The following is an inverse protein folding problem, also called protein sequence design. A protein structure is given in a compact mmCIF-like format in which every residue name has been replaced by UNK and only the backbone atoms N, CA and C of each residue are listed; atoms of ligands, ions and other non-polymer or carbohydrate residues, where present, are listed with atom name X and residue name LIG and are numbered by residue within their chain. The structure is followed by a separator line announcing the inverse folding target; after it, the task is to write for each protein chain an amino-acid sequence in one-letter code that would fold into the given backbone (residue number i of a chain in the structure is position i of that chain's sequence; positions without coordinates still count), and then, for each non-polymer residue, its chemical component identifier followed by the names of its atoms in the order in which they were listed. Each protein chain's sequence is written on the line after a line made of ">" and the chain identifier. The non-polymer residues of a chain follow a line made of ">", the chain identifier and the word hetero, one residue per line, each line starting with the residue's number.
data_IF_709559188926
#
_entry.id   IF_709559188926
#
_cell.length_a   1.000
_cell.length_b   1.000
_cell.length_c   1.000
_cell.angle_alpha   90.00
_cell.angle_beta   90.00
_cell.angle_gamma   90.00
#
_symmetry.space_group_name_H-M   'P 1'
#
loop_
_entity.id
_entity.type
_entity.pdbx_description
1 polymer ?
#
# COMPACT_ATOMS: atom_id res chain seq x y z
N UNK A 1 -8.92 -30.69 0.57
CA UNK A 1 -8.58 -28.82 0.48
C UNK A 1 -9.87 -28.40 -0.10
N UNK A 2 -10.37 -27.97 0.57
CA UNK A 2 -11.57 -26.44 0.22
C UNK A 2 -11.61 -25.51 -0.67
N UNK A 3 -12.45 -25.81 -1.75
CA UNK A 3 -12.66 -25.19 -2.88
C UNK A 3 -12.45 -23.56 -2.62
N UNK A 4 -12.33 -22.94 -3.71
CA UNK A 4 -12.59 -21.34 -3.87
C UNK A 4 -13.69 -21.00 -3.72
N UNK A 5 -14.71 -21.89 -4.13
CA UNK A 5 -16.34 -21.33 -4.27
C UNK A 5 -16.94 -21.59 -2.81
N UNK A 6 -16.37 -22.74 -2.22
CA UNK A 6 -16.95 -23.06 -1.17
C UNK A 6 -16.46 -22.20 0.34
N UNK A 7 -14.63 -21.47 -0.15
CA UNK A 7 -15.15 -20.37 0.85
C UNK A 7 -15.25 -19.08 0.52
N UNK A 8 -15.96 -19.06 -0.53
CA UNK A 8 -16.44 -17.44 -1.09
C UNK A 8 -18.00 -18.12 -0.53
N UNK A 9 -18.62 -18.96 -0.72
CA UNK A 9 -20.04 -19.09 -0.03
C UNK A 9 -19.98 -18.74 1.15
N UNK A 10 -18.60 -19.33 2.28
CA UNK A 10 -19.25 -19.01 3.56
C UNK A 10 -18.34 -17.93 3.81
N UNK A 11 -17.18 -17.08 3.66
CA UNK A 11 -17.29 -15.65 3.54
C UNK A 11 -18.79 -14.42 3.33
N UNK A 12 -19.15 -14.46 2.32
CA UNK A 12 -19.97 -13.79 1.61
C UNK A 12 -21.58 -14.73 2.74
N UNK A 13 -21.56 -15.74 3.41
CA UNK A 13 -22.70 -15.41 4.49
C UNK A 13 -22.37 -15.02 5.79
N UNK A 14 -21.00 -15.32 6.01
CA UNK A 14 -20.50 -14.06 7.36
C UNK A 14 -20.82 -12.95 6.76
N UNK A 15 -20.53 -12.25 6.35
CA UNK A 15 -20.71 -10.94 5.44
C UNK A 15 -22.15 -10.66 5.58
N UNK A 16 -23.22 -11.11 5.49
CA UNK A 16 -24.74 -10.92 5.75
C UNK A 16 -25.08 -11.25 7.06
N UNK A 17 -24.23 -11.49 8.29
CA UNK A 17 -24.79 -11.46 9.61
C UNK A 17 -25.05 -9.97 9.93
N UNK A 18 -25.50 -9.71 11.08
CA UNK A 18 -25.62 -8.30 11.78
C UNK A 18 -24.49 -7.78 12.01
N UNK A 19 -24.37 -6.83 12.35
CA UNK A 19 -22.49 -5.87 12.77
C UNK A 19 -21.80 -6.10 14.25
N UNK A 20 -21.12 -6.84 14.08
CA UNK A 20 -20.65 -6.32 15.42
C UNK A 20 -19.51 -5.66 15.94
N UNK A 21 -20.12 -5.09 17.04
CA UNK A 21 -20.16 -3.43 17.81
C UNK A 21 -18.55 -3.60 17.82
N UNK A 22 -17.99 -2.43 17.94
CA UNK A 22 -16.92 -1.67 17.99
C UNK A 22 -15.69 -2.63 19.13
N UNK A 23 -16.35 -2.80 20.50
CA UNK A 23 -15.98 -3.64 21.49
C UNK A 23 -15.63 -4.87 20.68
N UNK A 24 -16.74 -5.61 20.54
CA UNK A 24 -16.71 -7.33 20.13
C UNK A 24 -15.42 -6.79 18.85
N UNK A 25 -14.99 -6.11 18.30
CA UNK A 25 -13.87 -5.91 16.93
C UNK A 25 -12.97 -5.39 17.85
N UNK A 26 -12.67 -4.86 18.88
CA UNK A 26 -11.87 -4.47 19.56
C UNK A 26 -10.94 -5.60 20.21
N UNK A 27 -11.76 -6.40 21.20
CA UNK A 27 -11.32 -7.53 21.50
C UNK A 27 -11.07 -8.69 20.94
N UNK A 28 -11.83 -8.70 19.79
CA UNK A 28 -11.25 -10.24 18.82
C UNK A 28 -9.69 -9.66 18.25
N UNK A 29 -9.68 -8.09 18.13
CA UNK A 29 -8.26 -8.15 17.72
C UNK A 29 -7.35 -8.10 18.72
N UNK A 30 -7.42 -7.64 19.80
CA UNK A 30 -6.66 -8.14 20.62
C UNK A 30 -6.19 -9.55 20.65
N UNK A 31 -7.38 -10.56 20.79
CA UNK A 31 -7.05 -12.15 21.25
C UNK A 31 -6.75 -12.44 19.58
N UNK A 32 -6.72 -12.39 18.38
CA UNK A 32 -5.68 -12.79 17.19
C UNK A 32 -4.13 -12.04 17.69
N UNK A 33 -3.99 -10.90 18.09
CA UNK A 33 -2.66 -10.70 18.16
C UNK A 33 -2.20 -11.81 19.51
N UNK A 34 -2.75 -12.12 20.34
CA UNK A 34 -2.18 -12.85 21.31
C UNK A 34 -2.35 -13.73 20.88
N UNK A 35 -2.56 -14.59 19.56
CA UNK A 35 -2.64 -15.84 19.24
C UNK A 35 -1.44 -16.53 18.47
N UNK A 36 -1.38 -14.72 17.91
CA UNK A 36 -0.21 -14.32 16.93
C UNK A 36 1.06 -14.46 17.47
N UNK A 37 1.33 -14.06 18.39
CA UNK A 37 2.62 -14.18 19.25
C UNK A 37 2.92 -15.63 20.22
N UNK A 38 1.79 -16.22 20.23
CA UNK A 38 1.46 -17.53 20.71
C UNK A 38 1.63 -18.31 20.04
N UNK A 39 1.62 -18.28 18.67
CA UNK A 39 1.79 -19.46 17.60
C UNK A 39 3.37 -18.64 16.92
N UNK A 40 4.10 -18.32 17.61
CA UNK A 40 5.09 -17.66 16.99
C UNK A 40 6.22 -18.93 16.26
N UNK A 41 6.48 -19.70 17.16
CA UNK A 41 7.29 -21.07 16.59
C UNK A 41 6.83 -21.85 15.59
N UNK A 42 5.55 -21.73 15.66
CA UNK A 42 4.98 -22.42 14.33
C UNK A 42 4.76 -21.23 13.07
N UNK A 43 4.64 -20.71 12.89
CA UNK A 43 4.70 -19.59 12.27
C UNK A 43 6.24 -19.38 11.43
N UNK A 44 7.12 -19.03 12.66
CA UNK A 44 8.30 -19.58 11.96
C UNK A 44 9.10 -20.92 11.10
N UNK A 45 8.98 -21.84 11.72
CA UNK A 45 8.73 -23.29 11.01
C UNK A 45 8.24 -23.26 9.66
N UNK A 46 7.31 -22.83 9.58
CA UNK A 46 6.36 -22.66 8.56
C UNK A 46 7.50 -21.51 7.61
N UNK A 47 7.78 -20.59 8.05
CA UNK A 47 8.47 -19.63 7.03
C UNK A 47 9.76 -20.14 6.86
N UNK A 48 10.46 -20.71 7.50
CA UNK A 48 11.90 -21.21 7.03
C UNK A 48 11.92 -22.44 5.86
N UNK A 49 10.62 -22.86 5.75
CA UNK A 49 10.36 -24.02 4.56
C UNK A 49 9.98 -23.47 3.27
N UNK A 50 9.26 -22.17 3.68
CA UNK A 50 8.93 -21.21 2.67
C UNK A 50 10.38 -20.58 2.23
N UNK A 51 10.78 -19.86 2.92
CA UNK A 51 12.27 -18.96 2.33
C UNK A 51 13.14 -20.51 2.03
N UNK A 52 13.19 -21.54 2.32
CA UNK A 52 14.41 -22.56 1.65
C UNK A 52 14.13 -22.96 0.33
N UNK A 53 12.32 -22.65 0.19
CA UNK A 53 12.29 -23.11 -1.14
C UNK A 53 12.13 -22.48 -2.14
N UNK A 54 12.00 -20.94 -1.87
CA UNK A 54 12.28 -19.80 -2.59
C UNK A 54 13.28 -19.36 -2.89
N UNK A 55 14.68 -20.37 -2.33
CA UNK A 55 15.80 -19.49 -2.45
C UNK A 55 16.33 -20.13 -4.45
N UNK A 56 16.81 -19.19 -4.95
CA UNK A 56 16.96 -19.09 -6.46
C UNK A 56 15.96 -19.01 -7.20
N UNK A 57 14.67 -19.43 -6.73
CA UNK A 57 13.59 -18.77 -7.10
C UNK A 57 12.82 -17.53 -7.59
N UNK A 58 12.94 -16.42 -6.67
CA UNK A 58 13.02 -15.51 -6.30
C UNK A 58 14.36 -14.43 -6.37
N UNK A 59 14.48 -12.85 -5.88
CA UNK A 59 15.29 -12.69 -6.21
C UNK A 59 15.75 -12.23 -4.05
N UNK A 60 17.03 -11.71 -3.94
CA UNK A 60 17.42 -11.57 -2.38
C UNK A 60 16.46 -11.07 -2.00
N UNK A 61 15.97 -9.91 -2.25
CA UNK A 61 15.44 -8.49 -1.89
C UNK A 61 13.68 -8.71 -1.35
N UNK A 62 13.20 -10.00 -2.66
CA UNK A 62 12.18 -10.73 -2.56
C UNK A 62 12.45 -11.73 -1.23
N UNK A 63 13.07 -12.41 -0.99
CA UNK A 63 13.75 -13.24 0.10
C UNK A 63 13.50 -12.25 1.37
N UNK A 64 14.12 -11.40 1.45
CA UNK A 64 14.08 -10.40 3.09
C UNK A 64 12.83 -10.10 3.15
N UNK A 65 11.82 -9.64 1.84
CA UNK A 65 10.58 -9.46 2.42
C UNK A 65 9.52 -10.67 2.96
N UNK A 66 9.90 -11.83 2.45
CA UNK A 66 9.28 -12.94 2.70
C UNK A 66 10.21 -13.46 4.75
N UNK A 67 10.90 -13.49 4.08
CA UNK A 67 11.75 -14.12 6.07
C UNK A 67 10.89 -13.45 7.32
N UNK A 68 10.78 -14.03 7.90
CA UNK A 68 10.37 -13.53 9.52
C UNK A 68 10.74 -13.90 10.39
N UNK A 69 11.18 -13.01 11.40
CA UNK A 69 11.71 -12.98 12.53
C UNK A 69 11.00 -12.91 13.60
N UNK A 70 10.82 -13.27 15.33
CA UNK A 70 10.11 -12.97 15.61
C UNK A 70 9.56 -11.60 16.53
N UNK A 71 10.72 -10.62 16.12
CA UNK A 71 10.64 -9.23 15.77
C UNK A 71 9.36 -8.99 15.31
N UNK A 72 9.53 -9.17 13.95
CA UNK A 72 8.66 -9.15 12.99
C UNK A 72 6.99 -9.51 13.04
N UNK A 73 7.35 -10.52 13.79
CA UNK A 73 5.88 -10.88 14.14
C UNK A 73 5.19 -10.29 15.31
N UNK A 74 6.03 -10.05 15.94
CA UNK A 74 5.49 -9.15 17.62
C UNK A 74 5.07 -7.80 16.63
N UNK A 75 5.75 -7.10 15.81
CA UNK A 75 5.22 -5.48 14.93
C UNK A 75 4.03 -6.06 14.27
N UNK A 76 4.10 -6.86 13.82
CA UNK A 76 2.53 -7.71 13.56
C UNK A 76 1.40 -7.66 14.35
N UNK A 77 1.52 -8.12 15.43
CA UNK A 77 0.43 -7.99 16.38
C UNK A 77 0.53 -7.02 17.38
N UNK A 78 1.89 -6.23 17.00
CA UNK A 78 1.51 -4.56 17.48
C UNK A 78 0.55 -4.02 16.64
N UNK A 79 1.03 -4.20 15.24
CA UNK A 79 -0.19 -3.28 14.37
C UNK A 79 -1.75 -3.81 14.28
N UNK A 80 -1.84 -4.46 14.81
CA UNK A 80 -3.09 -5.18 15.04
C UNK A 80 -3.61 -4.51 16.31
N UNK A 81 -3.07 -4.32 17.09
CA UNK A 81 -2.90 -3.59 18.35
C UNK A 81 -3.89 -1.98 18.36
N UNK A 82 -2.81 -1.61 17.06
CA UNK A 82 -2.94 -0.53 16.76
C UNK A 82 -4.08 0.50 15.94
N UNK A 83 -4.75 -1.28 15.06
CA UNK A 83 -5.46 -1.17 14.30
C UNK A 83 -6.91 -0.87 15.18
N UNK A 84 -7.05 -1.78 16.21
CA UNK A 84 -7.75 -1.78 17.52
C UNK A 84 -8.07 -0.74 18.41
N UNK A 85 -7.23 0.38 18.26
CA UNK A 85 -7.33 1.54 18.80
C UNK A 85 -7.88 2.99 17.95
N UNK A 86 -7.82 2.73 16.55
CA UNK A 86 -8.10 3.43 15.72
C UNK A 86 -9.98 3.76 15.74
N UNK A 87 -10.47 4.88 15.35
CA UNK A 87 -12.37 4.56 15.37
C UNK A 87 -12.70 3.97 14.54
N UNK A 88 -13.77 3.51 14.70
CA UNK A 88 -14.69 2.71 14.29
C UNK A 88 -15.14 3.06 12.80
N UNK A 89 -14.80 3.04 11.58
CA UNK A 89 -15.19 3.78 10.50
C UNK A 89 -17.12 3.24 10.15
N UNK A 90 -17.33 2.32 10.97
CA UNK A 90 -18.67 1.52 10.48
C UNK A 90 -19.88 2.42 11.11
N UNK A 91 -21.17 2.83 10.42
CA UNK A 91 -22.30 3.48 11.18
C UNK A 91 -21.46 4.82 11.21
N UNK A 92 -20.42 5.74 11.20
CA UNK A 92 -20.21 7.62 10.99
C UNK A 92 -20.75 8.02 9.85
N UNK A 93 -21.51 8.85 10.24
CA UNK A 93 -22.10 10.02 9.33
C UNK A 93 -21.64 10.53 8.94
N UNK A 94 -21.19 10.44 7.60
CA UNK A 94 -20.82 12.00 6.95
C UNK A 94 -21.00 13.12 6.53
N UNK A 95 -22.57 13.16 6.33
CA UNK A 95 -23.34 14.05 5.81
C UNK A 95 -24.85 13.83 6.66
N UNK A 96 -25.52 14.74 6.92
CA UNK A 96 -27.01 14.77 6.94
C UNK A 96 -27.82 15.85 7.04
N UNK A 97 -28.61 16.01 5.85
CA UNK A 97 -29.44 16.79 5.44
C UNK A 97 -31.22 16.59 6.03
N UNK A 98 -31.47 17.92 6.60
CA UNK A 98 -32.96 17.77 6.89
C UNK A 98 -33.56 18.61 5.65
N UNK A 99 -34.93 18.04 4.70
CA UNK A 99 -35.37 18.04 3.40
C UNK A 99 -37.10 18.67 4.12
N UNK A 100 -37.36 19.91 2.99
CA UNK A 100 -37.78 20.67 3.22
C UNK A 100 -39.67 20.41 3.79
N UNK A 101 -39.91 18.74 3.66
CA UNK A 101 -41.03 17.97 4.13
C UNK A 101 -40.86 17.28 5.23
N UNK A 102 -39.90 17.12 5.94
CA UNK A 102 -39.35 16.78 7.14
C UNK A 102 -38.44 15.46 7.30
N UNK A 103 -38.01 15.11 6.05
CA UNK A 103 -37.18 13.80 5.73
C UNK A 103 -36.04 13.73 6.50
N UNK A 104 -35.30 13.56 7.21
CA UNK A 104 -33.57 13.33 7.51
C UNK A 104 -33.33 12.32 6.93
N UNK A 105 -32.06 12.95 5.91
CA UNK A 105 -31.18 11.93 5.16
C UNK A 105 -30.19 11.39 5.59
N UNK A 106 -29.63 10.61 6.01
CA UNK A 106 -27.71 10.33 6.64
C UNK A 106 -27.24 9.37 5.59
N UNK A 107 -26.13 9.84 5.18
CA UNK A 107 -24.97 9.44 4.51
C UNK A 107 -24.00 8.89 5.55
N UNK A 108 -24.10 7.20 5.51
CA UNK A 108 -23.86 6.68 6.29
C UNK A 108 -22.74 5.30 6.11
N UNK A 109 -21.06 5.59 6.70
CA UNK A 109 -20.18 4.58 6.00
C UNK A 109 -20.89 3.00 6.71
N UNK A 110 -20.45 2.32 5.64
CA UNK A 110 -21.02 0.85 5.84
C UNK A 110 -19.39 0.04 5.23
N UNK A 111 -19.41 -1.11 5.49
CA UNK A 111 -18.54 -1.81 5.00
C UNK A 111 -18.61 -2.45 3.62
N UNK A 112 -17.86 -2.60 2.47
CA UNK A 112 -18.21 -3.33 1.61
C UNK A 112 -18.90 -4.90 1.66
N UNK A 113 -18.15 -5.56 2.37
CA UNK A 113 -18.91 -6.89 2.53
C UNK A 113 -17.87 -8.22 2.31
N UNK A 114 -17.42 -8.33 1.30
CA UNK A 114 -16.19 -9.16 1.03
C UNK A 114 -15.01 -8.55 0.59
N UNK A 115 -14.05 -8.44 0.89
CA UNK A 115 -12.49 -7.68 0.06
C UNK A 115 -11.86 -8.91 -0.05
N UNK A 116 -11.33 -9.35 -1.27
CA UNK A 116 -10.58 -10.57 -1.15
C UNK A 116 -9.59 -10.02 -1.89
N UNK A 117 -7.83 -10.23 -1.12
CA UNK A 117 -6.57 -9.77 -1.19
C UNK A 117 -5.55 -10.41 -1.87
N UNK A 118 -4.93 -10.55 -3.15
CA UNK A 118 -4.17 -11.59 -3.43
C UNK A 118 -3.10 -10.59 -3.47
N UNK A 119 -1.81 -11.12 -2.98
CA UNK A 119 -0.54 -11.25 -2.82
C UNK A 119 0.44 -11.96 -3.29
N UNK A 120 1.92 -11.42 -3.08
CA UNK A 120 2.90 -12.20 -3.29
C UNK A 120 4.06 -11.92 -2.19
N UNK A 121 4.33 -12.83 -1.72
CA UNK A 121 6.05 -12.70 -0.82
C UNK A 121 6.01 -12.08 0.24
N UNK A 122 4.95 -11.28 0.99
CA UNK A 122 5.02 -10.58 1.73
C UNK A 122 3.91 -11.25 3.44
N UNK A 123 4.72 -12.31 4.29
CA UNK A 123 3.68 -12.97 4.83
C UNK A 123 3.10 -11.88 6.30
N UNK A 124 3.39 -10.22 6.17
CA UNK A 124 2.60 -9.43 7.19
C UNK A 124 1.26 -8.96 6.70
N UNK A 125 1.38 -9.21 5.17
CA UNK A 125 0.18 -8.71 4.52
C UNK A 125 -1.17 -9.51 5.02
N UNK A 126 -0.87 -10.73 5.23
CA UNK A 126 -1.62 -11.69 5.88
C UNK A 126 -2.91 -11.06 6.93
N UNK A 127 -1.36 -10.32 7.95
CA UNK A 127 -2.62 -10.10 9.58
C UNK A 127 -2.62 -8.63 9.13
N UNK A 128 -2.13 -7.66 8.53
CA UNK A 128 -2.20 -6.16 7.99
C UNK A 128 -3.65 -6.11 7.42
N UNK A 129 -3.94 -6.99 6.42
CA UNK A 129 -5.22 -6.99 5.50
C UNK A 129 -6.40 -8.06 6.57
N UNK A 130 -6.13 -8.86 7.43
CA UNK A 130 -7.32 -9.72 8.22
C UNK A 130 -7.77 -8.42 9.11
N UNK A 131 -6.49 -7.42 9.68
CA UNK A 131 -6.96 -6.82 11.21
C UNK A 131 -7.81 -5.16 10.50
N UNK A 132 -7.16 -5.02 9.00
CA UNK A 132 -8.19 -3.36 8.70
C UNK A 132 -9.42 -4.24 7.94
N UNK A 133 -9.31 -5.27 7.45
CA UNK A 133 -10.41 -5.79 6.83
C UNK A 133 -12.20 -6.14 8.27
N UNK A 134 -11.46 -6.56 8.75
CA UNK A 134 -12.25 -7.30 10.22
C UNK A 134 -12.57 -5.60 10.93
N UNK A 135 -12.16 -4.97 11.10
CA UNK A 135 -12.14 -3.40 11.86
C UNK A 135 -12.91 -3.01 11.61
N UNK A 136 -12.71 -2.91 10.02
CA UNK A 136 -13.86 -2.08 8.49
C UNK A 136 -14.91 -2.85 8.79
N UNK A 137 -15.10 -3.73 9.32
CA UNK A 137 -16.47 -4.68 9.56
C UNK A 137 -16.58 -5.57 8.07
N UNK A 138 -15.46 -5.93 7.59
CA UNK A 138 -15.65 -6.42 5.93
C UNK A 138 -15.20 -8.09 6.45
N UNK A 139 -15.31 -8.92 5.93
CA UNK A 139 -14.90 -10.46 5.72
C UNK A 139 -13.61 -10.25 4.74
N UNK A 140 -12.66 -10.98 5.06
CA UNK A 140 -11.60 -11.22 4.36
C UNK A 140 -11.06 -12.57 3.88
N UNK A 141 -10.65 -12.41 2.44
CA UNK A 141 -10.59 -13.76 1.50
C UNK A 141 -8.68 -13.34 1.25
N UNK A 142 -8.08 -14.07 1.88
CA UNK A 142 -6.33 -13.73 1.38
C UNK A 142 -6.72 -14.76 0.57
N UNK A 143 -5.35 -14.58 -0.64
CA UNK A 143 -4.81 -15.65 -1.65
C UNK A 143 -3.10 -15.17 -1.73
N UNK A 144 -2.42 -15.93 -0.33
CA UNK A 144 -1.04 -15.44 -0.89
C UNK A 144 -0.24 -16.04 -2.29
N UNK A 145 0.41 -15.96 -2.87
CA UNK A 145 1.59 -16.88 -3.23
C UNK A 145 2.00 -17.85 -2.95
N UNK A 146 2.71 -18.66 -3.82
CA UNK A 146 3.01 -20.20 -3.57
C UNK A 146 4.57 -20.11 -2.26
N UNK A 147 5.09 -19.18 -2.92
CA UNK A 147 6.11 -18.90 -1.89
C UNK A 147 6.00 -18.47 -0.27
N UNK A 148 4.72 -18.15 -0.26
CA UNK A 148 4.44 -17.38 0.98
C UNK A 148 3.27 -18.39 1.66
N UNK A 149 2.71 -18.97 0.85
CA UNK A 149 1.55 -20.34 1.60
C UNK A 149 1.49 -20.85 3.23
N UNK A 150 3.14 -21.38 3.27
CA UNK A 150 2.98 -22.21 4.55
C UNK A 150 3.05 -21.42 5.42
N UNK A 151 3.68 -19.83 5.37
CA UNK A 151 3.71 -18.61 6.54
C UNK A 151 2.46 -18.35 6.50
N UNK A 152 1.63 -17.94 5.31
CA UNK A 152 -0.13 -17.21 5.33
C UNK A 152 -1.05 -18.62 5.88
N UNK A 153 -0.78 -19.40 5.86
CA UNK A 153 -1.70 -20.80 6.20
C UNK A 153 -1.25 -20.39 7.57
N UNK A 154 -0.24 -20.91 8.64
CA UNK A 154 0.03 -20.80 9.77
C UNK A 154 -0.12 -19.29 10.73
N UNK A 155 0.18 -18.45 9.75
CA UNK A 155 -0.91 -16.92 10.42
C UNK A 155 -2.42 -16.92 10.53
N UNK A 156 -2.89 -17.21 9.28
CA UNK A 156 -4.16 -17.53 9.39
C UNK A 156 -5.04 -18.64 10.37
N UNK A 157 -3.86 -19.90 10.93
CA UNK A 157 -4.83 -20.52 11.68
C UNK A 157 -4.46 -19.89 12.78
N UNK A 158 -3.71 -19.23 13.27
CA UNK A 158 -3.68 -18.44 14.56
C UNK A 158 -4.71 -17.23 14.31
N UNK A 159 -4.97 -16.69 13.45
CA UNK A 159 -6.14 -15.54 13.47
C UNK A 159 -7.02 -15.90 13.98
N UNK A 160 -7.61 -16.87 13.15
CA UNK A 160 -8.87 -17.88 13.39
C UNK A 160 -8.97 -18.62 14.83
N UNK A 161 -8.08 -19.22 15.54
CA UNK A 161 -8.00 -19.16 16.57
C UNK A 161 -8.28 -18.30 17.36
N UNK A 162 -8.20 -16.86 17.83
CA UNK A 162 -8.33 -15.71 18.19
C UNK A 162 -9.46 -15.40 18.30
N UNK A 163 -9.97 -15.11 17.28
CA UNK A 163 -11.62 -15.21 16.99
C UNK A 163 -12.82 -16.41 16.96
N UNK A 164 -12.26 -17.19 17.50
CA UNK A 164 -13.09 -18.36 17.71
C UNK A 164 -12.82 -18.60 19.32
N UNK A 165 -11.37 -18.14 19.87
CA UNK A 165 -11.57 -17.89 21.81
C UNK A 165 -12.39 -16.60 22.47
N UNK A 166 -12.51 -16.01 21.36
CA UNK A 166 -14.20 -14.59 21.50
C UNK A 166 -15.61 -15.45 20.97
N UNK A 167 -15.84 -16.35 20.00
CA UNK A 167 -17.61 -17.03 20.18
C UNK A 167 -17.60 -16.18 18.70
N UNK A 168 -16.68 -16.02 18.17
CA UNK A 168 -17.03 -14.90 16.84
C UNK A 168 -16.60 -15.64 15.45
N UNK A 169 -17.56 -15.72 14.61
CA UNK A 169 -17.31 -17.16 13.08
C UNK A 169 -16.09 -16.72 12.74
N UNK A 170 -15.31 -17.71 12.77
CA UNK A 170 -13.68 -17.83 12.29
C UNK A 170 -13.80 -17.37 10.43
N UNK A 171 -14.52 -17.74 9.68
CA UNK A 171 -14.87 -17.13 8.31
C UNK A 171 -14.78 -15.97 8.21
N UNK A 172 -14.91 -14.89 8.86
CA UNK A 172 -14.44 -13.61 9.00
C UNK A 172 -12.97 -13.47 8.38
N UNK A 173 -12.51 -14.26 8.50
CA UNK A 173 -10.76 -14.68 7.95
C UNK A 173 -10.35 -15.64 7.21
N UNK A 174 -10.98 -15.41 5.87
CA UNK A 174 -10.52 -16.97 5.12
C UNK A 174 -8.72 -16.82 4.24
N UNK A 175 -8.29 -18.26 3.57
CA UNK A 175 -7.42 -18.21 3.22
C UNK A 175 -7.77 -19.19 1.84
N UNK A 176 -7.32 -18.26 0.86
CA UNK A 176 -7.75 -19.37 -0.24
C UNK A 176 -6.04 -20.44 -0.10
N UNK A 177 -6.19 -22.08 -0.37
CA UNK A 177 -5.66 -23.16 -0.47
C UNK A 177 -5.11 -23.17 -1.75
N UNK A 178 -5.72 -23.64 -2.86
CA UNK A 178 -5.29 -23.60 -4.02
C UNK A 178 -4.68 -22.43 -4.08
N UNK A 179 -2.68 -22.45 -4.63
CA UNK A 179 -2.14 -21.42 -4.58
C UNK A 179 -1.28 -21.33 -6.69
N UNK A 180 -2.42 -21.96 -7.32
CA UNK A 180 -2.74 -21.91 -8.90
C UNK A 180 -2.91 -20.59 -9.25
N UNK A 181 -2.32 -20.37 -10.21
CA UNK A 181 -3.49 -19.46 -11.46
C UNK A 181 -4.61 -18.86 -11.43
N UNK A 182 -4.81 -20.61 -11.74
CA UNK A 182 -6.42 -20.61 -11.87
C UNK A 182 -7.26 -20.10 -10.40
N UNK A 183 -7.09 -20.26 -9.22
CA UNK A 183 -7.95 -19.82 -7.88
C UNK A 183 -7.35 -18.11 -7.75
N UNK A 184 -6.72 -17.71 -8.33
CA UNK A 184 -6.83 -16.19 -8.44
C UNK A 184 -7.57 -15.29 -9.94
N UNK A 185 -8.21 -16.33 -10.63
CA UNK A 185 -9.13 -15.96 -12.03
C UNK A 185 -10.11 -16.09 -11.04
N UNK A 186 -10.06 -17.17 -10.22
CA UNK A 186 -11.67 -17.43 -10.07
C UNK A 186 -12.05 -16.30 -8.93
N UNK A 187 -11.27 -15.52 -7.95
CA UNK A 187 -11.26 -14.58 -6.72
C UNK A 187 -11.36 -13.18 -7.46
N UNK A 188 -10.52 -12.94 -9.11
CA UNK A 188 -10.91 -11.86 -10.24
C UNK A 188 -12.41 -11.94 -10.72
N UNK A 189 -12.91 -13.15 -11.14
CA UNK A 189 -14.27 -13.13 -11.72
C UNK A 189 -15.38 -13.72 -10.80
N UNK A 190 -15.24 -13.29 -9.22
CA UNK A 190 -16.00 -13.85 -7.96
C UNK A 190 -17.29 -12.90 -8.17
N UNK A 191 -18.01 -12.64 -9.52
CA UNK A 191 -18.96 -11.56 -8.99
C UNK A 191 -20.13 -12.09 -8.14
N UNK A 192 -20.66 -11.59 -7.06
CA UNK A 192 -21.75 -11.72 -6.43
C UNK A 192 -21.41 -12.48 -5.06
N UNK A 193 -20.23 -13.00 -4.97
CA UNK A 193 -18.99 -13.05 -3.75
C UNK A 193 -18.45 -12.11 -3.39
N UNK A 194 -17.17 -11.50 -4.34
CA UNK A 194 -16.42 -10.77 -3.84
C UNK A 194 -16.87 -9.52 -4.04
N UNK A 195 -16.64 -8.33 -3.05
CA UNK A 195 -17.54 -7.11 -3.66
C UNK A 195 -16.40 -5.87 -3.43
N UNK A 196 -14.99 -6.48 -3.22
CA UNK A 196 -13.47 -5.43 -3.99
C UNK A 196 -12.57 -6.52 -3.57
N UNK A 197 -11.68 -6.36 -4.91
CA UNK A 197 -10.24 -7.16 -5.08
C UNK A 197 -9.61 -6.15 -4.40
N UNK A 198 -8.28 -6.32 -4.05
CA UNK A 198 -6.95 -5.52 -3.79
C UNK A 198 -5.79 -6.69 -4.44
N UNK A 199 -5.15 -6.59 -5.36
CA UNK A 199 -3.93 -7.10 -5.14
C UNK A 199 -2.66 -6.53 -4.47
N UNK A 200 -1.78 -6.97 -4.47
CA UNK A 200 -0.81 -6.81 -3.34
C UNK A 200 0.63 -7.48 -4.17
N UNK A 201 1.62 -6.88 -5.19
CA UNK A 201 2.72 -8.14 -5.80
C UNK A 201 3.09 -6.61 -6.99
N UNK A 202 3.83 -7.69 -7.43
CA UNK A 202 4.47 -6.73 -8.70
C UNK A 202 3.67 -6.24 -9.86
N UNK A 203 3.95 -5.19 -10.84
CA UNK A 203 3.22 -4.74 -11.63
C UNK A 203 2.41 -5.66 -12.77
N UNK A 204 3.22 -6.87 -12.84
CA UNK A 204 2.20 -8.41 -13.43
C UNK A 204 1.16 -8.35 -12.51
N UNK A 205 1.52 -8.92 -11.79
CA UNK A 205 0.21 -9.05 -10.62
C UNK A 205 -1.08 -7.98 -10.48
N UNK A 206 -0.24 -6.95 -10.31
CA UNK A 206 -1.29 -5.79 -10.36
C UNK A 206 -2.12 -5.58 -11.94
N UNK A 207 -1.38 -5.72 -12.93
CA UNK A 207 -2.02 -5.73 -14.50
C UNK A 207 -2.90 -6.68 -14.83
N UNK A 208 -2.61 -7.63 -14.29
CA UNK A 208 -3.51 -8.86 -14.46
C UNK A 208 -5.08 -8.81 -13.76
N UNK A 209 -4.35 -8.55 -12.75
CA UNK A 209 -5.79 -7.98 -11.70
C UNK A 209 -7.05 -7.16 -12.71
N UNK A 210 -6.06 -6.01 -12.93
CA UNK A 210 -7.33 -4.86 -13.31
C UNK A 210 -7.56 -5.04 -14.97
N UNK A 211 -6.84 -5.80 -15.56
CA UNK A 211 -7.14 -5.98 -16.91
C UNK A 211 -8.17 -7.28 -17.48
N UNK A 212 -8.17 -8.09 -16.33
CA UNK A 212 -8.93 -9.80 -15.95
C UNK A 212 -10.17 -9.73 -14.98
N UNK A 213 -9.93 -8.52 -13.78
CA UNK A 213 -11.31 -8.23 -12.98
C UNK A 213 -12.88 -8.26 -13.40
N UNK A 214 -13.42 -9.13 -13.38
CA UNK A 214 -15.05 -8.51 -13.36
C UNK A 214 -15.56 -7.84 -12.01
N UNK A 215 -14.87 -7.95 -10.74
CA UNK A 215 -15.57 -7.20 -9.54
C UNK A 215 -14.51 -6.26 -9.63
N UNK A 216 -15.38 -5.11 -8.64
CA UNK A 216 -14.52 -4.02 -8.34
C UNK A 216 -13.08 -4.42 -7.76
N UNK A 217 -11.97 -3.50 -8.38
CA UNK A 217 -10.51 -3.63 -8.22
C UNK A 217 -10.09 -2.58 -7.92
N UNK A 218 -9.20 -2.21 -6.79
CA UNK A 218 -8.84 -1.00 -6.31
C UNK A 218 -6.71 -1.33 -6.56
N UNK A 219 -6.29 -0.50 -7.89
CA UNK A 219 -5.15 -0.70 -7.87
C UNK A 219 -3.90 -0.47 -7.14
N UNK A 220 -3.12 -1.31 -6.60
CA UNK A 220 -2.24 -0.55 -5.46
C UNK A 220 -1.00 -0.21 -6.59
N UNK A 221 -0.34 1.14 -6.75
CA UNK A 221 0.59 0.94 -7.86
C UNK A 221 1.77 0.53 -7.47
N UNK A 222 2.63 0.56 -9.00
CA UNK A 222 4.24 0.73 -8.90
C UNK A 222 4.67 2.37 -8.56
N UNK A 223 5.40 2.69 -7.88
CA UNK A 223 6.12 3.76 -7.43
C UNK A 223 7.51 4.50 -8.39
N UNK A 224 6.94 4.97 -9.71
CA UNK A 224 8.00 5.59 -9.81
C UNK A 224 8.11 7.30 -9.45
N UNK A 225 8.29 7.51 -8.09
CA UNK A 225 8.91 8.70 -7.70
C UNK A 225 9.87 9.42 -7.80
N UNK A 226 9.29 10.58 -8.32
CA UNK A 226 9.87 11.70 -8.69
C UNK A 226 10.68 13.22 -7.58
N UNK A 227 12.03 13.08 -7.18
CA UNK A 227 12.07 14.20 -6.25
C UNK A 227 12.57 15.39 -7.21
N UNK A 228 12.24 16.98 -7.02
CA UNK A 228 12.51 17.98 -7.94
C UNK A 228 12.93 18.70 -7.20
N UNK A 229 14.62 19.12 -7.70
CA UNK A 229 15.52 20.38 -6.34
C UNK A 229 14.99 21.46 -7.45
N UNK A 230 14.44 22.23 -6.96
CA UNK A 230 14.30 23.92 -7.42
C UNK A 230 15.63 24.59 -7.35
N UNK A 231 15.54 25.57 -8.23
CA UNK A 231 16.79 26.91 -8.57
C UNK A 231 17.18 27.33 -7.07
N UNK A 232 15.92 27.37 -6.02
CA UNK A 232 15.89 27.98 -4.72
C UNK A 232 15.87 26.51 -3.76
N UNK A 233 16.37 25.57 -4.21
CA UNK A 233 16.55 24.60 -2.68
C UNK A 233 17.82 25.03 -1.85
N UNK A 234 17.38 24.26 -0.59
CA UNK A 234 18.53 24.36 0.42
C UNK A 234 19.39 23.31 -0.24
N UNK A 235 20.80 23.00 -0.68
CA UNK A 235 21.65 21.85 -1.47
C UNK A 235 21.82 20.74 -0.39
N UNK A 236 21.92 20.76 0.95
CA UNK A 236 21.77 20.37 2.16
C UNK A 236 20.85 19.38 2.48
N UNK A 237 19.78 20.13 2.65
CA UNK A 237 18.43 19.35 2.89
C UNK A 237 18.07 18.49 1.61
N UNK A 238 18.12 18.68 0.53
CA UNK A 238 18.16 17.84 -0.85
C UNK A 238 18.86 17.03 -1.01
N UNK A 239 19.93 16.82 -0.51
CA UNK A 239 20.90 15.71 0.00
C UNK A 239 20.19 14.93 0.70
N UNK A 240 20.31 15.48 1.98
CA UNK A 240 19.29 14.40 3.03
C UNK A 240 18.13 13.81 2.79
N UNK A 241 17.05 14.75 1.99
CA UNK A 241 16.02 13.74 1.83
C UNK A 241 16.12 12.65 0.42
N UNK A 242 16.79 13.13 -0.64
CA UNK A 242 17.18 12.49 -1.87
C UNK A 242 17.74 10.75 -1.23
N UNK A 243 18.56 10.68 0.00
CA UNK A 243 19.77 10.22 0.80
C UNK A 243 18.52 9.29 1.29
N UNK A 244 17.80 10.06 2.03
CA UNK A 244 16.73 8.99 2.29
C UNK A 244 16.10 8.51 1.73
N UNK A 245 15.25 9.59 0.94
CA UNK A 245 13.84 8.74 0.14
C UNK A 245 14.67 7.52 -1.26
N UNK A 246 16.10 7.34 -1.20
CA UNK A 246 16.80 6.51 -1.72
C UNK A 246 17.61 5.07 -0.88
N UNK A 247 18.25 5.61 -0.28
CA UNK A 247 18.74 4.60 0.49
C UNK A 247 18.09 3.90 2.09
N UNK A 248 17.59 4.54 2.29
CA UNK A 248 16.21 3.86 3.47
C UNK A 248 16.00 2.57 3.48
N UNK A 249 15.67 1.96 2.27
CA UNK A 249 14.68 1.30 1.52
C UNK A 249 14.57 1.03 0.19
N UNK A 250 15.19 1.16 -0.98
CA UNK A 250 15.16 0.96 -2.29
C UNK A 250 13.88 -0.02 -2.69
N UNK A 251 13.55 -0.67 -2.15
CA UNK A 251 12.83 -1.77 -2.98
C UNK A 251 11.11 -1.59 -2.15
N UNK A 252 10.95 -0.35 -2.10
CA UNK A 252 9.69 0.19 -1.54
C UNK A 252 9.15 1.02 -2.87
N UNK A 253 7.77 0.84 -2.90
CA UNK A 253 7.02 1.82 -4.20
C UNK A 253 7.11 3.43 -3.73
N UNK A 254 7.38 3.57 -2.88
CA UNK A 254 7.65 5.29 -2.30
C UNK A 254 9.13 5.59 -1.94
N UNK A 255 10.28 4.46 -3.07
CA UNK A 255 11.86 5.22 -3.09
C UNK A 255 11.12 6.33 -3.85
N UNK A 256 12.54 6.86 -4.00
CA UNK A 256 12.49 7.86 -5.07
C UNK A 256 13.21 7.07 -6.00
N UNK A 257 12.74 7.12 -7.31
CA UNK A 257 13.75 6.44 -8.76
C UNK A 257 13.86 7.58 -9.82
N UNK A 258 13.63 8.78 -9.90
CA UNK A 258 14.01 10.09 -10.93
C UNK A 258 14.43 11.13 -9.84
N UNK A 259 15.34 12.20 -10.06
CA UNK A 259 15.95 13.00 -9.22
C UNK A 259 16.03 14.01 -10.43
N UNK A 260 15.23 15.44 -10.91
CA UNK A 260 14.92 16.18 -11.76
C UNK A 260 15.81 17.82 -10.62
N UNK A 261 16.56 17.86 -11.28
CA UNK A 261 17.51 19.25 -11.20
C UNK A 261 17.72 20.13 -11.82
N UNK A 262 17.08 21.77 -11.26
CA UNK A 262 16.43 22.79 -11.78
C UNK A 262 18.23 23.09 -12.77
N UNK A 263 18.18 23.66 -13.92
CA UNK A 263 19.94 23.87 -14.35
C UNK A 263 21.11 24.53 -13.60
N UNK A 264 20.59 25.69 -13.37
CA UNK A 264 20.58 26.57 -12.41
C UNK A 264 21.28 26.47 -11.04
N UNK A 265 20.88 25.25 -10.44
CA UNK A 265 21.82 24.70 -9.65
C UNK A 265 22.25 22.82 -10.04
N UNK A 266 22.05 22.56 -11.23
CA UNK A 266 22.92 21.34 -11.53
C UNK A 266 24.39 21.36 -11.51
N UNK A 267 24.99 22.67 -12.00
CA UNK A 267 27.29 22.25 -11.75
C UNK A 267 27.30 22.43 -10.42
N UNK A 268 26.56 22.73 -9.47
CA UNK A 268 26.99 22.97 -7.96
C UNK A 268 26.57 21.51 -7.00
N UNK A 269 25.12 21.00 -7.78
CA UNK A 269 24.33 20.53 -6.80
C UNK A 269 25.24 18.40 -7.58
N UNK A 270 25.00 18.54 -8.44
CA UNK A 270 25.20 17.07 -9.24
C UNK A 270 26.66 16.39 -8.46
N UNK A 271 27.91 17.62 -8.59
CA UNK A 271 29.31 16.76 -7.63
C UNK A 271 28.67 16.53 -6.31
N UNK A 272 27.82 16.90 -5.25
CA UNK A 272 27.61 16.80 -4.15
C UNK A 272 26.59 15.48 -4.10
N UNK A 273 25.63 15.52 -4.94
CA UNK A 273 24.99 14.32 -4.85
C UNK A 273 25.92 13.13 -5.29
N UNK A 274 26.38 13.15 -6.70
CA UNK A 274 27.18 12.13 -7.03
C UNK A 274 28.39 11.56 -5.77
N UNK A 275 29.10 12.22 -5.10
CA UNK A 275 29.60 12.06 -4.03
C UNK A 275 29.14 11.62 -2.54
N UNK A 276 27.56 11.68 -2.57
CA UNK A 276 26.74 11.40 -1.46
C UNK A 276 26.75 9.90 -1.32
N UNK A 277 25.94 9.69 -2.84
CA UNK A 277 25.38 8.43 -3.16
C UNK A 277 27.12 7.39 -3.45
N UNK A 278 27.82 8.07 -3.65
CA UNK A 278 29.19 6.96 -3.94
C UNK A 278 29.69 6.57 -2.48
N UNK A 279 29.38 7.50 -1.55
CA UNK A 279 29.86 7.23 -0.03
C UNK A 279 29.67 6.11 0.63
N UNK A 280 30.20 4.93 1.35
CA UNK A 280 29.14 4.06 2.31
C UNK A 280 29.07 3.08 1.53
N UNK A 281 28.41 1.74 2.43
CA UNK A 281 28.15 0.63 1.77
C UNK A 281 27.31 0.49 0.87
N UNK A 282 26.00 1.31 0.95
CA UNK A 282 25.04 1.06 0.04
C UNK A 282 25.09 2.38 -1.09
N UNK A 283 25.96 2.04 -1.96
CA UNK A 283 26.50 2.70 -2.81
C UNK A 283 24.91 2.72 -4.22
N UNK A 284 24.55 4.03 -4.27
CA UNK A 284 23.46 4.27 -5.21
C UNK A 284 24.32 5.02 -7.11
N UNK A 285 23.81 4.02 -7.57
CA UNK A 285 24.27 3.98 -9.33
C UNK A 285 23.33 5.40 -9.30
N UNK A 286 24.01 6.24 -10.40
CA UNK A 286 23.41 7.45 -10.87
C UNK A 286 23.35 6.87 -12.69
N UNK A 287 22.10 6.99 -13.20
CA UNK A 287 22.37 7.41 -14.38
C UNK A 287 21.20 8.73 -14.85
N UNK A 288 22.19 9.01 -15.74
CA UNK A 288 21.94 10.95 -16.47
C UNK A 288 21.44 10.85 -17.69
N UNK A 289 20.56 11.98 -18.00
CA UNK A 289 20.43 12.39 -19.60
C UNK A 289 22.37 13.35 -19.95
N UNK A 290 22.18 13.50 -20.75
CA UNK A 290 23.58 14.00 -21.59
C UNK A 290 24.15 15.04 -20.48
N UNK A 291 23.00 15.90 -20.23
CA UNK A 291 23.42 16.99 -19.47
C UNK A 291 24.11 16.76 -18.00
N UNK A 292 23.72 16.00 -17.44
CA UNK A 292 24.01 14.98 -16.11
C UNK A 292 25.01 14.58 -16.71
N UNK A 293 25.53 13.79 -17.55
CA UNK A 293 26.73 13.20 -18.12
C UNK A 293 28.39 14.04 -18.43
N UNK A 294 27.41 15.53 -19.15
CA UNK A 294 28.83 16.72 -18.95
C UNK A 294 29.04 17.16 -17.84
N UNK A 295 28.73 16.87 -16.81
CA UNK A 295 29.55 17.52 -15.23
C UNK A 295 29.26 16.83 -14.37
N UNK A 296 29.02 15.01 -14.42
CA UNK A 296 29.27 14.58 -13.50
C UNK A 296 29.62 13.27 -14.44
N UNK A 297 30.86 11.87 -14.03
CA UNK A 297 31.09 10.50 -14.42
C UNK A 297 29.80 9.46 -14.11
N UNK A 298 29.17 9.56 -14.71
CA UNK A 298 27.36 8.23 -14.55
C UNK A 298 27.60 7.82 -15.47
N UNK A 299 26.75 6.58 -15.88
CA UNK A 299 26.00 5.97 -16.85
C UNK A 299 24.91 6.71 -17.26
N UNK A 300 25.19 7.13 -18.67
CA UNK A 300 23.73 7.32 -19.29
C UNK A 300 22.86 6.72 -19.58
N UNK A 301 21.56 7.60 -19.18
CA UNK A 301 20.21 7.04 -19.04
C UNK A 301 19.61 7.40 -20.38
N UNK A 302 18.61 5.97 -20.58
CA UNK A 302 18.49 5.87 -21.60
C UNK A 302 16.61 6.37 -21.37
N UNK A 303 15.72 6.53 -22.26
CA UNK A 303 14.32 7.33 -21.89
C UNK A 303 13.56 6.01 -20.66
N UNK A 304 13.99 4.53 -21.16
CA UNK A 304 12.96 3.95 -20.67
C UNK A 304 13.65 3.59 -19.28
N UNK A 305 14.45 4.55 -18.56
CA UNK A 305 15.02 4.77 -17.23
C UNK A 305 13.97 5.66 -16.52
N UNK A 306 13.80 6.70 -17.22
CA UNK A 306 12.70 7.24 -16.26
C UNK A 306 11.20 6.47 -16.39
N UNK A 307 11.04 5.62 -16.87
CA UNK A 307 9.84 4.75 -16.57
C UNK A 307 9.90 3.39 -15.89
N UNK A 308 10.95 3.44 -15.28
CA UNK A 308 11.42 2.04 -14.15
C UNK A 308 11.65 2.15 -12.92
N UNK A 309 10.61 1.41 -12.37
CA UNK A 309 10.42 1.40 -11.01
C UNK A 309 11.67 0.53 -11.15
N UNK A 310 12.99 0.55 -10.38
CA UNK A 310 13.89 0.08 -10.14
C UNK A 310 14.04 -0.91 -8.94
N UNK A 311 13.48 -0.41 -7.83
CA UNK A 311 13.09 -1.36 -6.74
C UNK A 311 15.10 -1.78 -5.91
N UNK A 312 16.22 -1.02 -6.26
CA UNK A 312 17.54 -1.02 -5.87
C UNK A 312 17.92 0.25 -5.62
N UNK A 313 19.01 0.02 -5.21
CA UNK A 313 20.17 1.42 -5.55
C UNK A 313 20.84 1.87 -6.90
N UNK A 314 19.55 2.05 -7.77
CA UNK A 314 19.98 2.98 -9.21
C UNK A 314 18.78 3.93 -9.00
N UNK A 315 19.27 4.84 -9.66
CA UNK A 315 18.27 6.20 -9.51
C UNK A 315 18.44 7.19 -10.78
N UNK A 316 17.54 7.35 -11.93
CA UNK A 316 17.45 8.36 -12.93
C UNK A 316 18.12 9.64 -12.69
N UNK A 317 18.88 10.39 -13.18
CA UNK A 317 18.96 12.02 -12.80
C UNK A 317 18.81 12.84 -14.00
N UNK A 318 17.74 13.65 -14.20
CA UNK A 318 17.59 14.82 -15.16
C UNK A 318 17.79 16.04 -14.92
N UNK A 319 18.38 16.74 -16.04
CA UNK A 319 18.56 18.31 -15.79
C UNK A 319 17.46 19.27 -16.15
N UNK A 320 16.39 20.20 -15.89
CA UNK A 320 15.56 20.40 -16.75
C UNK A 320 15.32 21.91 -16.28
N UNK A 321 14.91 22.69 -17.27
CA UNK A 321 15.31 24.25 -17.27
C UNK A 321 14.13 25.10 -16.53
N UNK A 322 13.06 24.75 -15.90
CA UNK A 322 12.07 25.32 -15.43
C UNK A 322 11.24 24.00 -14.43
N UNK A 323 10.59 24.81 -13.40
CA UNK A 323 9.06 23.66 -13.12
C UNK A 323 8.17 23.40 -13.82
N UNK A 324 8.08 24.16 -15.09
CA UNK A 324 7.02 23.33 -15.63
C UNK A 324 7.62 22.11 -16.03
N UNK A 325 8.87 22.75 -16.62
CA UNK A 325 9.25 21.19 -17.40
C UNK A 325 9.50 19.88 -16.40
N UNK A 326 9.65 19.98 -15.24
CA UNK A 326 9.74 19.18 -14.00
C UNK A 326 8.09 18.78 -13.88
N UNK A 327 7.23 19.57 -13.84
CA UNK A 327 6.05 19.04 -13.69
C UNK A 327 5.45 18.12 -15.04
N UNK A 328 5.86 18.60 -16.05
CA UNK A 328 5.16 18.19 -17.50
C UNK A 328 6.36 16.58 -17.48
N UNK A 329 7.54 16.43 -17.09
CA UNK A 329 8.32 14.90 -16.66
C UNK A 329 7.60 13.89 -15.89
N UNK A 330 7.13 14.96 -14.77
CA UNK A 330 6.66 13.67 -13.88
C UNK A 330 5.19 13.42 -14.56
N UNK A 331 4.16 14.66 -15.17
CA UNK A 331 3.15 13.58 -15.60
C UNK A 331 3.21 12.65 -16.24
N UNK A 332 4.61 12.92 -17.47
CA UNK A 332 4.61 11.79 -18.14
C UNK A 332 5.42 10.39 -18.25
N UNK A 333 6.20 10.38 -16.75
CA UNK A 333 7.12 9.10 -16.33
C UNK A 333 6.56 8.79 -14.93
N UNK A 334 5.96 9.34 -13.79
CA UNK A 334 5.18 8.80 -12.65
C UNK A 334 3.91 8.13 -12.98
N UNK A 335 4.23 6.88 -11.55
CA UNK A 335 2.91 6.25 -12.05
C UNK A 335 2.07 7.11 -10.38
N UNK A 336 2.04 8.67 -10.54
CA UNK A 336 1.14 9.11 -9.61
C UNK A 336 1.07 8.31 -8.17
N UNK A 337 2.06 8.01 -8.00
CA UNK A 337 2.40 7.32 -6.22
C UNK A 337 2.75 8.59 -5.30
N UNK A 338 4.11 9.00 -5.53
CA UNK A 338 4.73 10.11 -4.60
C UNK A 338 5.48 10.73 -4.81
N UNK A 339 5.52 12.25 -4.93
CA UNK A 339 6.36 13.67 -5.45
C UNK A 339 7.02 14.81 -4.74
N UNK A 340 7.88 14.54 -4.54
CA UNK A 340 8.59 16.03 -3.97
C UNK A 340 9.10 16.75 -4.65
N UNK A 341 9.07 18.06 -3.73
CA UNK A 341 9.72 19.33 -4.09
C UNK A 341 10.65 20.16 -3.40
N UNK A 342 11.82 20.44 -3.37
CA UNK A 342 12.84 20.73 -2.95
C UNK A 342 12.90 22.10 -3.04
N UNK A 343 12.36 22.90 -2.25
CA UNK A 343 12.90 24.81 -2.31
C UNK A 343 12.30 25.57 -1.31
N UNK A 344 12.80 26.69 -0.90
CA UNK A 344 12.81 28.13 -0.40
C UNK A 344 11.57 28.56 -0.76
N UNK A 345 11.35 28.65 -2.04
CA UNK A 345 10.44 29.79 -2.79
C UNK A 345 9.35 29.37 -2.23
N UNK A 346 8.05 29.96 -1.80
CA UNK A 346 6.85 29.12 -1.60
C UNK A 346 5.75 29.33 -3.07
N UNK A 347 6.17 30.50 -4.09
CA UNK A 347 5.26 30.21 -5.09
C UNK A 347 5.98 29.00 -6.20
N UNK A 348 7.05 28.94 -5.89
CA UNK A 348 7.63 27.85 -6.71
C UNK A 348 6.52 26.36 -5.66
N UNK A 349 6.65 25.95 -4.28
CA UNK A 349 5.84 25.34 -3.72
C UNK A 349 4.17 25.11 -4.30
N UNK A 350 4.21 26.36 -3.61
CA UNK A 350 2.51 26.14 -4.42
C UNK A 350 1.95 26.08 -5.80
N UNK A 351 2.73 25.62 -6.57
CA UNK A 351 3.05 25.72 -7.98
C UNK A 351 2.88 24.24 -8.41
N UNK A 352 4.39 23.86 -7.52
CA UNK A 352 4.27 22.50 -7.54
C UNK A 352 3.31 21.42 -7.19
N UNK A 353 2.39 21.54 -6.11
CA UNK A 353 1.35 21.64 -5.11
C UNK A 353 0.22 21.01 -6.05
N UNK A 354 0.17 22.01 -6.70
CA UNK A 354 -1.36 22.33 -7.66
C UNK A 354 -1.70 21.60 -8.98
N UNK A 355 -0.38 21.79 -9.46
CA UNK A 355 0.13 20.91 -10.99
C UNK A 355 0.40 19.52 -11.09
N UNK A 356 0.80 18.87 -10.24
CA UNK A 356 1.49 17.37 -9.52
C UNK A 356 0.40 16.95 -9.37
N UNK A 357 -0.07 16.35 -10.24
CA UNK A 357 -1.54 15.25 -9.93
C UNK A 357 -1.22 13.78 -9.40
N UNK A 358 -0.56 13.69 -8.14
CA UNK A 358 0.10 11.85 -7.68
C UNK A 358 -1.07 11.79 -6.22
N UNK A 359 -0.86 10.64 -5.74
CA UNK A 359 -1.34 10.31 -4.80
C UNK A 359 -0.86 11.02 -3.31
N UNK A 360 0.90 11.70 -3.55
CA UNK A 360 1.15 12.27 -2.49
C UNK A 360 2.13 13.20 -2.78
N UNK A 361 1.39 14.60 -2.33
CA UNK A 361 2.93 15.54 -3.36
C UNK A 361 3.75 16.18 -2.18
N UNK A 362 5.00 16.04 -1.44
CA UNK A 362 5.49 17.05 -0.45
C UNK A 362 6.21 18.35 -1.17
N UNK A 363 6.30 19.17 0.20
CA UNK A 363 7.21 20.37 -0.23
C UNK A 363 8.63 19.50 0.85
N UNK A 364 9.39 19.72 0.35
CA UNK A 364 10.95 19.53 1.54
C UNK A 364 10.69 18.43 2.55
N UNK A 365 9.70 17.45 1.89
CA UNK A 365 9.88 15.95 3.02
C UNK A 365 10.45 14.63 2.04
N UNK A 366 11.20 13.79 2.78
CA UNK A 366 10.76 12.72 1.77
C UNK A 366 9.76 11.78 1.10
N UNK A 367 9.67 10.98 0.27
CA UNK A 367 8.66 10.59 -0.64
C UNK A 367 8.61 9.31 0.48
N UNK A 368 9.49 8.75 1.29
CA UNK A 368 9.17 7.90 2.41
C UNK A 368 7.88 8.00 3.44
N UNK A 369 7.61 9.24 3.50
CA UNK A 369 6.49 9.35 4.52
C UNK A 369 4.70 9.02 3.98
N UNK A 370 4.85 8.56 2.62
CA UNK A 370 3.72 7.66 1.84
C UNK A 370 3.89 6.46 2.59
N UNK A 371 3.21 6.06 3.66
CA UNK A 371 3.02 5.27 4.58
C UNK A 371 1.84 5.03 5.69
N UNK A 372 1.43 3.91 5.52
CA UNK A 372 0.31 4.05 6.61
C UNK A 372 0.25 4.09 8.00
N UNK A 373 1.54 3.81 8.53
CA UNK A 373 2.07 3.84 9.99
C UNK A 373 2.13 5.33 10.30
N UNK A 374 3.38 6.32 8.97
CA UNK A 374 3.56 7.57 9.58
C UNK A 374 2.32 8.29 9.12
N UNK A 375 1.30 8.14 8.11
CA UNK A 375 0.00 8.69 8.06
C UNK A 375 -1.07 8.66 9.46
N UNK A 376 -0.91 7.79 10.25
CA UNK A 376 -1.56 7.39 11.39
C UNK A 376 -2.56 6.88 11.32
N UNK A 377 -2.62 5.85 10.35
CA UNK A 377 -3.73 4.48 9.55
C UNK A 377 -3.16 3.29 10.74
N UNK A 378 -2.29 3.17 11.26
CA UNK A 378 -1.66 1.88 12.29
C UNK A 378 -1.29 1.00 11.20
N UNK A 379 -2.09 0.23 10.31
CA UNK A 379 -1.42 -0.75 9.41
C UNK A 379 -2.06 -0.25 7.93
N UNK A 380 -1.26 -0.48 6.81
CA UNK A 380 -2.14 -0.02 5.30
C UNK A 380 -2.29 -1.26 4.71
N UNK A 381 -3.48 -1.13 3.84
CA UNK A 381 -3.74 -2.30 2.63
C UNK A 381 -2.88 -1.87 1.55
N UNK A 382 -2.37 -0.89 1.23
CA UNK A 382 -1.34 -0.56 0.28
C UNK A 382 -1.40 0.41 -0.29
N UNK A 383 -1.07 1.39 -0.87
CA UNK A 383 -0.77 2.52 -1.66
C UNK A 383 -1.45 2.92 -2.79
N UNK A 384 -2.74 3.48 -3.38
CA UNK A 384 -3.47 3.29 -4.48
C UNK A 384 -3.21 4.24 -5.47
N UNK A 385 -2.63 4.71 -6.47
CA UNK A 385 -2.44 5.68 -7.45
C UNK A 385 -3.68 5.95 -8.28
N UNK A 386 -4.93 5.18 -8.13
CA UNK A 386 -5.75 5.65 -9.30
C UNK A 386 -7.09 6.76 -8.37
N UNK A 387 -7.82 7.05 -9.25
CA UNK A 387 -8.78 8.56 -8.65
C UNK A 387 -10.02 8.15 -8.12
N UNK A 388 -10.69 6.82 -8.67
CA UNK A 388 -11.84 6.33 -7.65
C UNK A 388 -11.53 5.53 -6.64
N UNK A 389 -12.88 5.81 -5.78
CA UNK A 389 -12.67 5.67 -4.42
C UNK A 389 -11.25 6.10 -3.77
N UNK A 390 -10.30 4.94 -3.39
CA UNK A 390 -8.84 5.13 -2.73
C UNK A 390 -8.17 5.75 -3.67
N UNK A 391 -7.36 6.86 -2.99
CA UNK A 391 -6.01 7.01 -3.28
C UNK A 391 -5.33 7.68 -2.29
N UNK A 392 -3.93 7.29 -2.18
CA UNK A 392 -2.72 7.12 -1.41
C UNK A 392 -2.94 5.82 -0.15
N UNK A 393 -2.18 5.96 0.29
CA UNK A 393 -2.19 5.16 1.75
C UNK A 393 -3.68 4.48 1.94
N UNK A 394 -3.62 3.27 1.68
CA UNK A 394 -5.31 2.93 2.31
C UNK A 394 -5.67 1.92 3.60
N UNK A 395 -6.59 3.01 4.85
CA UNK A 395 -6.51 2.46 6.16
C UNK A 395 -7.70 2.00 6.47
N UNK A 396 -8.23 2.32 7.66
CA UNK A 396 -9.77 1.71 7.71
C UNK A 396 -11.06 2.73 6.50
N UNK A 397 -10.99 3.76 6.87
CA UNK A 397 -11.91 4.44 6.28
C UNK A 397 -12.21 4.00 4.31
N UNK A 398 -10.61 3.67 3.70
CA UNK A 398 -10.80 3.14 2.21
C UNK A 398 -11.00 1.95 1.64
N UNK A 399 -11.61 0.87 3.25
CA UNK A 399 -12.48 -0.26 3.10
C UNK A 399 -13.85 0.03 3.40
N UNK A 400 -14.38 0.76 3.59
CA UNK A 400 -15.68 1.38 3.84
C UNK A 400 -16.32 1.86 2.33
N UNK A 401 -17.53 1.69 2.34
CA UNK A 401 -18.61 2.48 1.24
C UNK A 401 -19.76 3.70 2.41
N UNK A 402 -20.36 3.73 1.49
CA UNK A 402 -21.96 4.70 2.42
C UNK A 402 -23.34 3.97 1.81
N UNK A 403 -23.75 4.19 2.43
CA UNK A 403 -25.44 4.22 2.25
C UNK A 403 -25.82 5.16 2.73
N UNK A 404 -27.31 5.71 1.87
CA UNK A 404 -28.24 6.81 2.65
C UNK A 404 -29.17 5.93 3.37
N UNK A 405 -29.18 6.33 4.82
CA UNK A 405 -30.12 5.97 6.26
C UNK A 405 -31.27 7.48 5.76
N UNK A 406 -32.69 7.11 5.62
CA UNK A 406 -33.60 8.00 4.77
C UNK A 406 -35.01 7.82 6.02
N UNK A 407 -34.89 9.04 7.13
CA UNK A 407 -35.79 8.98 8.14
C UNK A 407 -37.08 9.89 8.17
N UNK A 408 -38.19 8.84 7.71
CA UNK A 408 -39.37 9.80 7.63
C UNK A 408 -40.59 9.38 9.11
N UNK A 409 -41.57 10.50 8.45
CA UNK A 409 -42.83 9.97 9.50
C UNK A 409 -44.13 9.96 8.45
N UNK A 410 -44.11 8.77 7.77
CA UNK A 410 -45.13 8.88 6.04
C UNK A 410 -44.72 10.17 5.26
N UNK A 411 -43.96 10.92 4.51
CA UNK A 411 -43.98 11.84 3.64
C UNK A 411 -43.78 10.87 2.28
N UNK A 412 -45.10 11.79 1.92
CA UNK A 412 -45.08 11.34 0.60
C UNK A 412 -44.71 12.02 -0.87
N UNK A 413 -44.38 11.76 -1.85
CA UNK A 413 -43.30 13.04 -3.23
C UNK A 413 -44.93 13.32 -4.06
#
# INVERSE_FOLDING_TARGET
>A
MITTAEILKRAKAVSRKAPLTTEQKNFALAKMAESLVSATDDILKANALDVEKAKGTITDVMIDRLKLTPERIKAMADGMLEVAKLPDPVGTVSDRTAHKNGLIIEKTSVPFGVVAIIYESRPNVTSDAAALSFKSGNVCVLRSGKEAFGSAFAIVKALKKGLTDCGIDENYINLIEDTSRQSANELMTAVGYVDLLIPRGGKGLISACTENAKVPCIETGTGICHIYVDKSADLEMALNILDNAKRSRPSVCNAAEVCLVHKDIAKEFLPLLYNRFNSGENRVELKGDSGVVEIINVTPASENDFDTEFLDYVMAVKIVDCIEQAVEHIAEHSTYHSESIITTDKASADYFTSAVDSAAVYVNASTRFTDGGEFGLGCEMGISTQKLHARGPMGLKELNTYKYIIKGNGQVR
#
